data_IF_725722746486
#
_entry.id   IF_725722746486
#
_cell.length_a   1.000
_cell.length_b   1.000
_cell.length_c   1.000
_cell.angle_alpha   90.00
_cell.angle_beta   90.00
_cell.angle_gamma   90.00
#
_symmetry.space_group_name_H-M   'P 1'
#
loop_
_entity.id
_entity.type
_entity.pdbx_description
1 polymer ?
#
# COMPACT_ATOMS: atom_id res chain seq x y z
N UNK A 1 2.57 53.62 -29.01
CA UNK A 1 2.07 52.60 -28.24
C UNK A 1 2.54 51.18 -27.97
N UNK A 2 2.91 50.92 -26.80
CA UNK A 2 4.05 49.79 -26.18
C UNK A 2 3.15 48.49 -26.17
N UNK A 3 3.56 47.40 -26.69
CA UNK A 3 3.27 46.07 -26.60
C UNK A 3 3.75 45.69 -25.34
N UNK A 4 2.27 45.19 -24.88
CA UNK A 4 2.59 44.26 -23.20
C UNK A 4 3.54 43.07 -23.34
N UNK A 5 4.67 43.54 -22.94
CA UNK A 5 5.43 42.14 -22.29
C UNK A 5 4.28 41.19 -21.67
N UNK A 6 4.77 39.79 -22.13
CA UNK A 6 4.09 38.13 -21.78
C UNK A 6 5.25 38.20 -20.56
N UNK A 7 5.19 38.57 -19.53
CA UNK A 7 5.57 37.61 -18.31
C UNK A 7 5.87 36.74 -17.98
N UNK A 8 6.95 35.77 -18.45
CA UNK A 8 6.92 34.43 -18.46
C UNK A 8 7.13 34.34 -17.12
N UNK A 9 6.27 33.81 -16.65
CA UNK A 9 6.36 33.30 -15.15
C UNK A 9 7.38 31.84 -14.91
N UNK A 10 8.72 31.71 -14.49
CA UNK A 10 9.50 31.22 -14.36
C UNK A 10 9.74 30.69 -13.11
N UNK A 11 8.68 30.12 -12.46
CA UNK A 11 8.60 29.09 -11.54
C UNK A 11 8.21 27.98 -10.99
N UNK A 12 8.87 27.29 -12.28
CA UNK A 12 8.69 25.54 -12.43
C UNK A 12 10.04 25.21 -12.10
N UNK A 13 9.90 24.98 -10.98
CA UNK A 13 11.10 24.52 -9.69
C UNK A 13 11.03 23.13 -10.26
N UNK A 14 11.45 22.65 -11.58
CA UNK A 14 11.85 21.44 -12.14
C UNK A 14 13.05 20.96 -12.09
N UNK A 15 12.31 19.73 -11.05
CA UNK A 15 13.39 19.04 -10.21
C UNK A 15 13.94 18.01 -11.44
N UNK A 16 14.74 18.29 -11.78
CA UNK A 16 16.19 17.28 -12.61
C UNK A 16 15.39 16.09 -13.03
N UNK A 17 15.05 16.09 -14.16
CA UNK A 17 14.60 14.38 -14.41
C UNK A 17 15.42 12.94 -13.94
N UNK A 18 16.76 13.74 -13.64
CA UNK A 18 17.18 12.35 -12.96
C UNK A 18 17.49 11.82 -11.20
N UNK A 19 16.73 13.45 -10.18
CA UNK A 19 15.97 13.09 -9.51
C UNK A 19 14.70 12.34 -9.10
N UNK A 20 13.85 12.44 -10.04
CA UNK A 20 12.94 12.24 -10.76
C UNK A 20 12.40 10.44 -10.53
N UNK A 21 13.83 9.61 -11.09
CA UNK A 21 13.71 8.09 -10.99
C UNK A 21 14.10 7.81 -9.76
N UNK A 22 15.04 8.37 -8.73
CA UNK A 22 14.85 7.60 -7.64
C UNK A 22 13.45 7.70 -6.15
N UNK A 23 13.27 8.44 -6.44
CA UNK A 23 11.78 8.97 -6.03
C UNK A 23 10.63 8.18 -6.25
N UNK A 24 10.87 7.82 -7.87
CA UNK A 24 9.59 7.06 -8.61
C UNK A 24 10.04 5.16 -8.45
N UNK A 25 11.48 5.29 -7.81
CA UNK A 25 11.63 3.69 -7.63
C UNK A 25 11.25 3.34 -5.84
N UNK A 26 11.62 4.38 -5.22
CA UNK A 26 11.34 4.00 -4.17
C UNK A 26 9.85 4.04 -3.28
N UNK A 27 8.93 5.13 -4.27
CA UNK A 27 7.33 4.89 -3.97
C UNK A 27 6.79 3.72 -4.59
N UNK A 28 7.55 2.63 -5.70
CA UNK A 28 7.20 1.59 -6.21
C UNK A 28 7.69 0.58 -4.83
N UNK A 29 8.92 0.42 -4.02
CA UNK A 29 8.67 0.04 -3.74
C UNK A 29 8.06 0.09 -2.36
N UNK A 30 8.02 0.83 -2.08
CA UNK A 30 7.23 1.50 -0.31
C UNK A 30 5.79 0.98 -0.90
N UNK A 31 5.25 0.93 -2.10
CA UNK A 31 3.54 0.32 -2.27
C UNK A 31 3.96 -0.97 -2.80
N UNK A 32 5.03 -1.53 -2.82
CA UNK A 32 4.94 -3.67 -2.64
C UNK A 32 4.51 -3.83 -1.25
N UNK A 33 6.07 -3.03 -0.59
CA UNK A 33 6.02 -3.53 0.93
C UNK A 33 4.72 -3.23 1.61
N UNK A 34 4.07 -2.22 1.38
CA UNK A 34 2.46 -2.04 1.56
C UNK A 34 1.55 -3.27 1.58
N UNK A 35 1.92 -3.89 0.04
CA UNK A 35 1.08 -4.41 -0.89
C UNK A 35 1.52 -6.04 -0.21
N UNK A 36 2.18 -6.60 0.12
CA UNK A 36 2.79 -7.30 0.82
C UNK A 36 2.60 -7.15 1.84
N UNK A 37 3.04 -6.22 3.10
CA UNK A 37 2.62 -6.47 4.41
C UNK A 37 0.83 -6.42 4.77
N UNK A 38 0.04 -6.22 3.88
CA UNK A 38 -1.26 -5.63 3.69
C UNK A 38 -1.57 -7.35 3.48
N UNK A 39 -0.76 -7.95 2.34
CA UNK A 39 -1.17 -9.82 1.90
C UNK A 39 -1.12 -10.87 3.06
N UNK A 40 0.41 -10.30 3.79
CA UNK A 40 1.05 -11.04 4.60
C UNK A 40 -0.20 -11.56 6.17
N UNK A 41 -0.45 -9.81 6.58
CA UNK A 41 -1.38 -9.85 7.56
C UNK A 41 -2.50 -10.15 7.62
N UNK A 42 -3.15 -10.03 6.49
CA UNK A 42 -4.20 -10.70 5.99
C UNK A 42 -4.39 -12.27 6.20
N UNK A 43 -3.61 -13.06 5.58
CA UNK A 43 -3.23 -14.38 5.49
C UNK A 43 -3.20 -14.67 6.79
N UNK A 44 -2.01 -14.42 7.31
CA UNK A 44 -1.58 -14.72 8.62
C UNK A 44 -3.03 -14.42 10.10
N UNK A 45 -3.50 -13.49 9.78
CA UNK A 45 -4.92 -13.23 10.53
C UNK A 45 -5.82 -14.24 10.43
N UNK A 46 -6.35 -15.01 9.14
CA UNK A 46 -6.74 -16.00 8.66
C UNK A 46 -6.37 -17.74 8.83
N UNK A 47 -4.77 -17.55 9.12
CA UNK A 47 -4.19 -18.66 9.66
C UNK A 47 -4.68 -18.69 11.79
N UNK A 48 -4.37 -17.58 11.56
CA UNK A 48 -4.90 -17.19 13.35
C UNK A 48 -5.99 -18.31 14.37
N UNK A 49 -7.27 -17.55 12.69
CA UNK A 49 -8.22 -18.17 13.40
C UNK A 49 -8.41 -19.35 13.26
N UNK A 50 -8.03 -20.30 12.43
CA UNK A 50 -8.22 -21.44 11.81
C UNK A 50 -7.42 -22.81 12.39
N UNK A 51 -5.87 -21.78 12.87
CA UNK A 51 -5.57 -23.05 13.89
C UNK A 51 -6.04 -23.37 14.99
N UNK A 52 -6.33 -24.54 15.10
CA UNK A 52 -7.08 -25.12 16.89
C UNK A 52 -6.13 -25.37 17.98
N UNK A 53 -4.53 -25.21 17.57
CA UNK A 53 -3.55 -25.49 18.45
C UNK A 53 -2.73 -24.30 19.00
N UNK A 54 -2.37 -24.08 20.58
CA UNK A 54 -2.16 -22.55 20.77
C UNK A 54 -0.71 -22.08 20.93
N UNK A 55 -0.10 -23.03 20.38
CA UNK A 55 1.79 -22.63 19.98
C UNK A 55 1.47 -22.25 18.67
N UNK A 56 1.10 -22.85 17.50
CA UNK A 56 0.46 -22.04 16.21
C UNK A 56 -0.08 -20.65 16.48
N UNK A 57 -0.76 -21.05 16.97
CA UNK A 57 -2.12 -19.81 16.76
C UNK A 57 -1.41 -18.22 17.20
N UNK A 58 -0.33 -18.52 18.64
CA UNK A 58 0.16 -17.58 18.73
C UNK A 58 1.48 -16.96 18.37
N UNK A 59 2.07 -18.02 17.31
CA UNK A 59 2.79 -17.77 16.18
C UNK A 59 2.65 -16.88 15.53
N UNK A 60 1.66 -17.47 14.41
CA UNK A 60 0.69 -16.49 14.25
C UNK A 60 0.00 -15.32 14.23
N UNK A 61 -0.60 -15.18 15.04
CA UNK A 61 -1.00 -13.95 15.72
C UNK A 61 0.10 -12.85 16.06
N UNK A 62 1.41 -13.58 16.70
CA UNK A 62 2.16 -12.29 16.84
C UNK A 62 2.74 -12.06 15.26
N UNK A 63 2.82 -13.15 14.35
CA UNK A 63 2.96 -12.12 12.63
C UNK A 63 2.09 -11.71 12.25
N UNK A 64 1.45 -11.83 12.95
CA UNK A 64 -0.03 -11.08 11.96
C UNK A 64 0.24 -9.80 12.74
N UNK A 65 -0.07 -9.14 13.67
CA UNK A 65 0.60 -8.02 14.75
C UNK A 65 1.93 -7.37 13.82
N UNK A 66 2.44 -8.31 14.18
CA UNK A 66 3.99 -7.24 13.37
C UNK A 66 3.82 -6.73 12.13
N UNK A 67 3.40 -7.64 11.10
CA UNK A 67 2.78 -7.60 9.48
C UNK A 67 2.08 -6.44 9.65
N UNK A 68 1.04 -6.47 10.45
CA UNK A 68 -0.05 -4.78 10.42
C UNK A 68 0.57 -3.77 11.03
N UNK A 69 1.59 -4.04 11.96
CA UNK A 69 2.80 -2.43 12.37
C UNK A 69 3.10 -2.25 11.14
N UNK A 70 4.14 -3.32 10.32
CA UNK A 70 5.15 -2.69 9.28
C UNK A 70 4.32 -1.89 8.33
N UNK A 71 2.29 -2.17 8.13
CA UNK A 71 1.79 -1.50 7.62
C UNK A 71 2.19 0.27 8.53
N UNK A 72 1.50 0.63 9.39
CA UNK A 72 1.64 1.74 10.12
C UNK A 72 3.01 2.48 9.64
N UNK A 73 4.12 1.76 10.14
CA UNK A 73 5.53 2.11 10.08
C UNK A 73 5.38 2.52 8.49
N UNK A 74 5.20 2.28 7.44
CA UNK A 74 5.47 2.55 5.92
C UNK A 74 4.49 3.58 5.95
N UNK A 75 3.23 4.18 6.70
CA UNK A 75 2.57 5.41 6.06
C UNK A 75 3.10 6.62 5.91
N UNK A 76 4.28 6.93 6.89
CA UNK A 76 4.75 7.97 6.38
C UNK A 76 5.78 7.98 5.57
N UNK A 77 6.70 6.94 4.84
CA UNK A 77 6.93 7.11 3.49
C UNK A 77 6.27 6.93 2.29
N UNK A 78 5.16 6.56 2.44
CA UNK A 78 4.32 6.84 1.50
C UNK A 78 3.92 8.25 1.33
N UNK A 79 3.43 8.79 2.75
CA UNK A 79 3.13 9.82 2.34
C UNK A 79 3.69 11.34 2.01
N UNK A 80 5.25 11.17 2.28
CA UNK A 80 6.52 11.84 1.87
C UNK A 80 5.99 11.58 0.20
N UNK A 81 6.15 10.42 -0.56
CA UNK A 81 5.71 9.75 -1.88
C UNK A 81 4.59 10.89 -2.48
N UNK A 82 3.60 10.75 -1.68
CA UNK A 82 2.08 11.06 -2.50
C UNK A 82 1.67 12.48 -2.65
N UNK A 83 2.75 13.31 -1.96
CA UNK A 83 2.25 14.95 -2.40
C UNK A 83 1.87 15.69 -3.23
N UNK A 84 2.00 15.15 -4.59
CA UNK A 84 1.05 15.37 -5.78
C UNK A 84 -0.08 14.63 -6.34
N UNK A 85 -0.44 13.99 -5.56
CA UNK A 85 -1.69 13.31 -6.47
C UNK A 85 -3.03 14.24 -6.52
N UNK A 86 -3.78 13.77 -7.74
CA UNK A 86 -4.77 14.64 -8.41
C UNK A 86 -5.67 13.27 -7.32
N UNK A 87 -6.99 14.44 -6.88
CA UNK A 87 -8.18 14.30 -5.75
C UNK A 87 -8.25 13.08 -5.79
N UNK A 88 -8.21 12.65 -4.24
CA UNK A 88 -8.55 11.03 -3.78
C UNK A 88 -9.82 10.71 -3.92
N UNK A 89 -10.07 9.71 -4.90
CA UNK A 89 -11.09 9.50 -5.07
C UNK A 89 -11.83 8.54 -3.86
N UNK A 90 -12.95 9.17 -3.39
CA UNK A 90 -14.02 8.52 -2.51
C UNK A 90 -13.41 7.23 -2.12
N UNK A 91 -13.41 6.44 -2.67
CA UNK A 91 -12.95 4.88 -2.59
C UNK A 91 -12.03 4.16 -2.17
N UNK A 92 -11.28 5.59 -1.90
CA UNK A 92 -9.43 5.25 -1.46
C UNK A 92 -10.07 5.93 0.11
N UNK A 93 -10.17 7.07 0.09
CA UNK A 93 -10.93 7.29 1.44
C UNK A 93 -11.97 6.33 2.03
N UNK A 94 -12.69 5.73 1.67
CA UNK A 94 -13.49 4.67 2.15
C UNK A 94 -12.79 3.69 2.59
N UNK A 95 -11.40 3.40 1.97
CA UNK A 95 -10.43 2.32 1.60
C UNK A 95 -9.58 2.60 3.21
N UNK A 96 -9.04 3.51 3.43
CA UNK A 96 -8.61 4.21 4.33
C UNK A 96 -9.27 4.27 5.50
N UNK A 97 -10.51 4.49 5.51
CA UNK A 97 -11.12 4.71 6.81
C UNK A 97 -11.13 3.06 7.48
N UNK A 98 -11.80 2.11 6.26
CA UNK A 98 -11.93 0.84 6.50
C UNK A 98 -10.71 0.55 7.36
N UNK A 99 -9.56 0.51 6.57
CA UNK A 99 -8.15 0.14 7.44
C UNK A 99 -7.73 0.57 8.83
N UNK A 100 -8.16 1.91 8.97
CA UNK A 100 -8.03 2.58 10.40
C UNK A 100 -9.07 1.88 11.23
N UNK A 101 -10.20 1.54 10.72
CA UNK A 101 -11.12 1.21 11.70
C UNK A 101 -10.97 -0.20 12.06
N UNK A 102 -10.41 -0.73 11.46
CA UNK A 102 -9.75 -2.69 11.38
C UNK A 102 -8.34 -2.17 12.36
N UNK A 103 -7.67 -1.84 12.33
CA UNK A 103 -6.42 -1.05 13.27
C UNK A 103 -6.96 -0.66 14.40
N UNK A 104 -7.72 0.23 14.32
CA UNK A 104 -8.30 0.69 16.03
C UNK A 104 -8.74 -0.44 16.46
N UNK A 105 -9.77 -1.32 16.08
CA UNK A 105 -10.04 -2.18 16.83
C UNK A 105 -9.62 -3.52 16.81
N UNK A 106 -8.57 -3.76 16.23
CA UNK A 106 -7.23 -4.48 16.73
C UNK A 106 -6.47 -4.26 17.81
N UNK A 107 -5.91 -2.72 17.61
CA UNK A 107 -5.69 -2.28 19.05
C UNK A 107 -6.52 -2.57 20.05
N UNK A 108 -7.27 -2.11 20.10
CA UNK A 108 -8.28 -2.18 21.20
C UNK A 108 -8.53 -3.90 22.18
N UNK A 109 -8.55 -4.64 21.07
CA UNK A 109 -8.88 -6.28 20.94
C UNK A 109 -7.80 -6.57 21.75
N UNK A 110 -6.20 -6.26 21.60
CA UNK A 110 -5.41 -6.51 22.47
C UNK A 110 -5.01 -5.78 23.68
N UNK A 111 -5.37 -4.58 23.84
CA UNK A 111 -5.67 -3.77 24.98
C UNK A 111 -6.15 -3.93 26.24
N UNK A 112 -7.79 -4.23 25.33
CA UNK A 112 -9.05 -3.72 26.32
C UNK A 112 -9.56 -5.12 26.27
N UNK A 113 -9.13 -6.19 25.67
CA UNK A 113 -10.06 -7.58 26.09
C UNK A 113 -11.71 -7.80 25.15
N UNK A 114 -12.16 -8.57 25.73
CA UNK A 114 -13.33 -9.08 24.33
C UNK A 114 -14.47 -8.34 24.99
N UNK A 115 -14.52 -7.04 25.32
CA UNK A 115 -15.42 -6.17 26.09
C UNK A 115 -16.65 -5.57 24.92
N UNK A 116 -17.67 -5.49 25.20
CA UNK A 116 -18.80 -5.67 23.77
C UNK A 116 -18.85 -3.82 24.04
N UNK A 117 -19.29 -3.53 22.94
CA UNK A 117 -19.71 -1.73 22.83
C UNK A 117 -20.37 -2.01 21.83
N UNK A 118 -21.67 -0.95 22.53
CA UNK A 118 -23.21 -1.32 22.26
C UNK A 118 -23.51 -2.94 20.84
N UNK A 119 -23.16 -4.07 21.75
CA UNK A 119 -23.50 -5.07 21.42
C UNK A 119 -22.46 -6.35 20.72
N UNK A 120 -21.22 -5.02 19.92
CA UNK A 120 -19.94 -5.88 19.16
C UNK A 120 -19.21 -5.94 19.87
N UNK A 121 -18.20 -6.88 19.88
CA UNK A 121 -16.82 -7.24 20.46
C UNK A 121 -15.36 -5.87 19.37
N UNK A 122 -14.58 -5.50 20.12
CA UNK A 122 -13.85 -5.22 19.04
C UNK A 122 -12.59 -6.20 18.19
N UNK A 123 -13.25 -7.31 18.60
CA UNK A 123 -12.81 -8.52 17.37
C UNK A 123 -13.83 -8.70 16.26
N UNK A 124 -14.77 -8.48 16.27
CA UNK A 124 -16.15 -8.77 15.52
C UNK A 124 -16.01 -7.08 14.35
N UNK A 125 -15.25 -6.40 15.11
CA UNK A 125 -15.60 -4.82 14.49
C UNK A 125 -14.26 -5.09 13.59
N UNK A 126 -12.86 -5.56 14.26
CA UNK A 126 -11.86 -5.94 13.14
C UNK A 126 -12.36 -7.11 11.88
N UNK A 127 -12.36 -7.77 12.50
CA UNK A 127 -12.99 -8.96 11.14
C UNK A 127 -13.92 -8.23 10.49
N UNK A 128 -15.16 -7.98 10.91
CA UNK A 128 -15.88 -7.33 9.71
C UNK A 128 -15.43 -6.39 9.02
N UNK A 129 -14.69 -5.46 9.54
CA UNK A 129 -13.75 -4.50 8.81
C UNK A 129 -12.52 -4.80 7.56
N UNK A 130 -11.99 -5.84 8.16
CA UNK A 130 -10.84 -6.86 7.19
C UNK A 130 -12.15 -7.57 6.12
N UNK A 131 -13.04 -8.22 5.84
CA UNK A 131 -13.70 -8.43 5.00
C UNK A 131 -14.49 -7.56 4.05
N UNK A 132 -14.72 -6.48 4.37
CA UNK A 132 -14.91 -5.24 3.81
C UNK A 132 -13.67 -4.18 3.02
N UNK A 133 -12.78 -4.80 3.69
CA UNK A 133 -11.71 -4.15 2.71
C UNK A 133 -10.94 -5.05 1.53
N UNK A 134 -11.32 -6.43 2.53
CA UNK A 134 -10.57 -7.43 0.38
C UNK A 134 -11.60 -6.48 -0.85
N UNK A 135 -12.87 -6.71 -0.90
CA UNK A 135 -13.41 -6.02 -2.42
C UNK A 135 -13.14 -4.27 -2.47
N UNK A 136 -12.88 -3.87 -1.49
CA UNK A 136 -12.49 -2.54 -1.77
C UNK A 136 -10.66 -2.33 -2.04
N UNK A 137 -9.81 -3.26 -1.68
CA UNK A 137 -8.65 -3.33 -2.09
C UNK A 137 -8.43 -4.16 -3.21
N UNK A 138 -9.45 -5.16 -3.50
CA UNK A 138 -9.32 -5.65 -5.32
C UNK A 138 -9.86 -4.52 -6.60
N UNK A 139 -11.28 -4.18 -5.79
CA UNK A 139 -11.16 -2.67 -7.17
C UNK A 139 -10.30 -1.51 -6.96
N UNK A 140 -9.44 -1.47 -5.54
CA UNK A 140 -8.54 -0.54 -5.94
C UNK A 140 -7.38 -0.75 -7.14
N UNK A 141 -6.70 -2.12 -6.54
CA UNK A 141 -5.55 -2.52 -7.18
C UNK A 141 -6.32 -2.56 -9.23
N UNK A 142 -7.25 -3.38 -9.28
CA UNK A 142 -8.21 -3.35 -10.78
C UNK A 142 -8.41 -2.00 -10.97
N UNK A 143 -8.84 -0.72 -10.74
CA UNK A 143 -8.40 0.70 -10.96
C UNK A 143 -7.11 0.94 -11.49
N UNK A 144 -5.96 1.13 -10.28
CA UNK A 144 -4.87 1.89 -10.30
C UNK A 144 -4.16 0.79 -11.66
N UNK A 145 -4.10 -0.83 -11.17
CA UNK A 145 -3.56 -1.22 -12.89
C UNK A 145 -4.00 -0.58 -14.11
N UNK A 146 -5.56 -0.33 -14.47
CA UNK A 146 -5.75 0.19 -15.50
C UNK A 146 -5.41 1.58 -16.09
N UNK A 147 -5.21 2.37 -14.96
CA UNK A 147 -4.66 3.77 -15.11
C UNK A 147 -3.58 4.11 -14.97
N UNK A 148 -2.46 3.47 -14.88
CA UNK A 148 -1.10 3.08 -14.43
C UNK A 148 -0.91 1.99 -15.58
N UNK A 149 -1.29 1.33 -16.19
CA UNK A 149 -0.62 -0.35 -17.27
C UNK A 149 0.51 0.38 -17.80
N UNK A 150 1.71 -0.72 -18.01
CA UNK A 150 2.54 -0.67 -19.16
C UNK A 150 2.37 -0.80 -20.24
N UNK A 151 2.61 0.29 -20.87
CA UNK A 151 2.58 0.10 -22.43
C UNK A 151 3.21 -1.30 -22.96
N UNK A 152 2.68 -2.01 -23.70
CA UNK A 152 3.17 -3.02 -24.21
C UNK A 152 4.67 -3.37 -24.77
N UNK A 153 4.84 -1.96 -25.49
CA UNK A 153 6.12 -1.42 -26.06
C UNK A 153 7.15 -1.60 -25.06
N UNK A 154 6.60 -1.13 -23.72
CA UNK A 154 8.13 -0.83 -22.74
C UNK A 154 8.27 -2.39 -21.86
N UNK A 155 7.67 -3.05 -22.20
CA UNK A 155 7.71 -4.29 -21.04
C UNK A 155 8.50 -5.31 -21.95
N UNK A 156 8.24 -5.34 -23.58
CA UNK A 156 9.59 -6.07 -24.68
C UNK A 156 10.77 -5.15 -24.25
N UNK A 157 11.00 -3.98 -24.52
CA UNK A 157 11.91 -3.61 -24.26
C UNK A 157 13.14 -3.62 -23.16
N UNK A 158 12.22 -3.75 -22.18
CA UNK A 158 12.82 -4.13 -20.81
C UNK A 158 13.40 -5.36 -20.64
N UNK A 159 12.15 -5.88 -21.16
CA UNK A 159 12.99 -7.68 -20.82
C UNK A 159 14.03 -7.94 -21.85
N UNK A 160 13.86 -7.58 -23.23
CA UNK A 160 15.09 -8.09 -24.18
C UNK A 160 16.54 -7.55 -22.91
N UNK A 161 15.97 -6.28 -22.33
CA UNK A 161 17.30 -5.29 -22.13
C UNK A 161 17.70 -6.38 -20.66
N UNK A 162 16.62 -6.64 -19.75
CA UNK A 162 17.32 -7.60 -18.61
C UNK A 162 18.02 -9.33 -19.31
N UNK A 163 17.19 -9.77 -19.98
CA UNK A 163 17.56 -10.90 -21.16
C UNK A 163 19.14 -10.53 -21.21
N UNK A 164 18.84 -9.55 -22.50
CA UNK A 164 20.45 -9.38 -22.93
C UNK A 164 21.74 -8.97 -21.43
N UNK A 165 21.30 -8.26 -20.39
CA UNK A 165 22.51 -7.93 -19.60
C UNK A 165 22.56 -9.16 -18.32
N UNK A 166 21.54 -9.74 -18.18
CA UNK A 166 22.06 -10.93 -17.65
C UNK A 166 22.07 -12.35 -18.33
N UNK A 167 22.54 -12.34 -19.52
CA UNK A 167 23.69 -12.89 -20.54
C UNK A 167 25.11 -12.82 -20.70
N UNK A 168 24.93 -10.99 -20.70
CA UNK A 168 26.34 -10.64 -20.58
C UNK A 168 26.78 -10.73 -19.53
N UNK A 169 26.35 -10.32 -18.82
CA UNK A 169 26.89 -10.59 -17.01
C UNK A 169 27.19 -12.17 -16.81
N UNK A 170 26.73 -12.78 -17.49
CA UNK A 170 26.94 -15.02 -16.90
C UNK A 170 28.03 -15.17 -18.05
N UNK A 171 28.53 -14.13 -18.91
CA UNK A 171 29.82 -14.68 -20.02
C UNK A 171 30.83 -13.91 -19.87
N UNK A 172 30.84 -13.04 -18.20
CA UNK A 172 32.15 -11.96 -18.15
C UNK A 172 33.07 -13.07 -16.83
#
# INVERSE_FOLDING_TARGET
>A
MTVPGRVRTLVSGAVPGALRRPYRRAGRRTNLALFLALTGSFVTGWLAFGIGTPVPAAITSVTHAVTGLALVVLIPWKNAVVGRAPRKAVASLILLGVLVLCLVAGVVAVLGGFRTYAGLTPMQIHVGAALIAVPLIGWHVVRHRRRQGPRRTDLSRRHLLQTAGLTAGAGA
#
